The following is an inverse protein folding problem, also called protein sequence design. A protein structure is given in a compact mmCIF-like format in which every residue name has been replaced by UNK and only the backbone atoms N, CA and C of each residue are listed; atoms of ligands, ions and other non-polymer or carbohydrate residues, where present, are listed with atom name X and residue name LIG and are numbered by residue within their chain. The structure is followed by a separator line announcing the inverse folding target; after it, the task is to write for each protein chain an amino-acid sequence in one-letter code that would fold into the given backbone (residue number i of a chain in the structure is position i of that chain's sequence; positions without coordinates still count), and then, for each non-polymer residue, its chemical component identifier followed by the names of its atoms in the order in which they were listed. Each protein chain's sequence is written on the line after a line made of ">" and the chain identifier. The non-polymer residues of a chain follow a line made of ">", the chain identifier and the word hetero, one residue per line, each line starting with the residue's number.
data_IF_084819478264
#
_entry.id   IF_084819478264
#
_cell.length_a   1.000
_cell.length_b   1.000
_cell.length_c   1.000
_cell.angle_alpha   90.00
_cell.angle_beta   90.00
_cell.angle_gamma   90.00
#
_symmetry.space_group_name_H-M   'P 1'
#
loop_
_entity.id
_entity.type
_entity.pdbx_description
1 polymer ?
#
# COMPACT_ATOMS: atom_id res chain seq x y z
N UNK A 1 14.33 15.43 5.10
CA UNK A 1 14.60 14.01 4.39
C UNK A 1 12.88 13.59 4.00
N UNK A 2 12.73 13.65 2.56
CA UNK A 2 11.69 12.86 2.09
C UNK A 2 11.22 11.01 2.33
N UNK A 3 10.98 10.95 3.73
CA UNK A 3 10.24 9.65 4.13
C UNK A 3 9.28 9.15 3.29
N UNK A 4 9.21 7.96 2.36
CA UNK A 4 8.97 7.61 1.36
C UNK A 4 8.51 6.15 2.45
N UNK A 5 7.24 6.33 2.63
CA UNK A 5 6.38 5.17 3.22
C UNK A 5 5.88 4.23 2.31
N UNK A 6 5.83 2.62 2.64
CA UNK A 6 4.75 1.87 1.76
C UNK A 6 3.97 1.20 3.41
N UNK A 7 2.98 0.82 2.34
CA UNK A 7 1.86 -0.18 2.94
C UNK A 7 1.23 -1.00 2.02
N UNK A 8 1.55 -2.52 2.47
CA UNK A 8 1.34 -3.61 1.50
C UNK A 8 0.33 -4.40 2.06
N UNK A 9 -0.67 -4.46 1.59
CA UNK A 9 -1.75 -5.77 1.59
C UNK A 9 -2.20 -6.89 0.96
N UNK A 10 -2.65 -7.91 0.97
CA UNK A 10 -3.07 -8.93 -0.09
C UNK A 10 -4.12 -9.80 0.71
N UNK A 11 -4.82 -10.57 -0.27
CA UNK A 11 -5.62 -11.74 0.42
C UNK A 11 -5.30 -12.78 0.93
N UNK A 12 -5.96 -13.11 1.74
CA UNK A 12 -4.95 -13.48 2.90
C UNK A 12 -4.99 -14.84 2.40
N UNK A 13 -5.54 -15.89 1.50
CA UNK A 13 -5.37 -17.31 0.95
C UNK A 13 -5.05 -16.52 -0.56
N UNK A 14 -3.76 -17.19 -1.30
CA UNK A 14 -3.72 -17.62 -2.49
C UNK A 14 -4.48 -18.03 -3.55
N UNK A 15 -4.35 -17.59 -4.86
CA UNK A 15 -4.77 -18.40 -5.94
C UNK A 15 -4.18 -19.68 -5.89
N UNK A 16 -5.27 -20.34 -6.91
CA UNK A 16 -4.76 -21.71 -7.44
C UNK A 16 -3.41 -21.77 -8.11
N UNK A 17 -2.36 -20.64 -8.81
CA UNK A 17 -1.39 -20.85 -9.24
C UNK A 17 -0.34 -20.17 -8.21
N UNK A 18 -0.73 -19.88 -6.72
CA UNK A 18 -0.11 -19.71 -5.77
C UNK A 18 0.19 -18.25 -5.55
N UNK A 19 0.09 -17.12 -6.58
CA UNK A 19 -0.28 -15.76 -6.37
C UNK A 19 -0.86 -14.97 -5.74
N UNK A 20 -0.77 -13.84 -4.88
CA UNK A 20 -1.88 -13.13 -3.98
C UNK A 20 -2.45 -11.89 -4.67
N UNK A 21 -3.47 -11.55 -4.31
CA UNK A 21 -3.86 -10.23 -5.17
C UNK A 21 -3.46 -9.57 -4.40
N UNK A 22 -2.88 -8.28 -4.77
CA UNK A 22 -2.14 -7.57 -3.46
C UNK A 22 -2.13 -5.79 -4.11
N UNK A 23 -1.85 -5.14 -3.30
CA UNK A 23 -1.51 -3.51 -3.21
C UNK A 23 -0.36 -3.23 -2.48
N UNK A 24 0.55 -2.18 -3.34
CA UNK A 24 1.22 -1.78 -2.38
C UNK A 24 1.29 -0.01 -2.33
N UNK A 25 0.65 0.28 -1.79
CA UNK A 25 0.54 2.15 -1.47
C UNK A 25 2.22 2.45 -1.12
N UNK A 26 2.79 3.64 -1.58
CA UNK A 26 4.06 4.51 -1.57
C UNK A 26 3.43 5.87 -1.31
N UNK A 27 3.21 6.08 -0.15
CA UNK A 27 3.54 7.80 0.05
C UNK A 27 4.56 8.40 -0.14
N UNK A 28 4.69 9.42 -0.97
CA UNK A 28 6.08 10.22 -1.66
C UNK A 28 6.00 11.16 -0.81
N UNK A 29 5.21 11.27 -0.16
CA UNK A 29 5.01 13.34 0.90
C UNK A 29 4.43 13.83 -0.48
N UNK A 30 5.30 15.29 -0.76
CA UNK A 30 4.27 16.24 -2.12
C UNK A 30 4.35 15.76 -3.16
N UNK A 31 4.96 14.80 -3.91
CA UNK A 31 4.57 13.91 -4.96
C UNK A 31 3.51 13.04 -5.23
N UNK A 32 2.57 12.72 -3.66
CA UNK A 32 1.64 12.12 -4.05
C UNK A 32 1.70 10.93 -3.82
N UNK A 33 1.15 9.97 -4.00
CA UNK A 33 0.56 8.80 -3.73
C UNK A 33 0.92 7.43 -5.37
N UNK A 34 1.98 6.72 -4.49
CA UNK A 34 1.78 5.59 -5.98
C UNK A 34 1.20 4.12 -5.65
N UNK A 35 0.08 3.74 -6.31
CA UNK A 35 -0.47 2.23 -6.15
C UNK A 35 0.32 1.26 -6.98
N UNK A 36 0.78 0.19 -6.26
CA UNK A 36 1.02 -0.75 -7.35
C UNK A 36 -0.27 -1.51 -7.03
N UNK A 37 -0.96 -2.60 -7.50
CA UNK A 37 -2.55 -3.86 -7.38
C UNK A 37 -1.76 -4.72 -8.39
N UNK A 38 -2.06 -6.02 -8.21
CA UNK A 38 -2.10 -6.89 -9.17
C UNK A 38 -1.46 -8.55 -8.25
N UNK A 39 -1.21 -9.17 -8.97
CA UNK A 39 -0.83 -10.75 -8.77
C UNK A 39 0.63 -10.49 -8.43
N UNK A 40 0.76 -10.66 -6.91
CA UNK A 40 2.28 -10.96 -6.04
C UNK A 40 2.77 -12.40 -6.21
N UNK A 41 3.98 -12.51 -6.61
CA UNK A 41 4.25 -13.93 -6.08
C UNK A 41 4.82 -14.65 -4.72
N UNK A 42 4.37 -15.50 -4.89
CA UNK A 42 4.44 -16.48 -3.46
C UNK A 42 5.60 -16.19 -2.59
N UNK A 43 6.45 -16.25 -3.44
CA UNK A 43 7.96 -16.00 -2.87
C UNK A 43 8.37 -14.18 -2.26
N UNK A 44 7.57 -13.59 -2.25
CA UNK A 44 7.24 -12.27 -1.75
C UNK A 44 5.65 -12.18 -0.59
N UNK A 45 5.34 -12.81 -0.10
CA UNK A 45 4.02 -12.93 0.39
C UNK A 45 4.20 -12.78 2.03
N UNK A 46 5.56 -13.26 2.48
CA UNK A 46 6.31 -12.76 3.56
C UNK A 46 7.59 -11.38 3.83
N UNK A 47 7.54 -10.80 2.68
CA UNK A 47 8.62 -9.52 3.13
C UNK A 47 7.64 -8.95 3.86
N UNK A 48 8.72 -7.72 4.43
CA UNK A 48 8.14 -6.53 5.29
C UNK A 48 7.55 -5.43 4.15
N UNK A 49 6.72 -4.63 4.46
CA UNK A 49 6.31 -3.74 3.97
C UNK A 49 7.16 -2.78 2.51
N UNK A 50 8.65 -2.41 3.54
CA UNK A 50 9.29 -1.95 2.72
C UNK A 50 10.14 -2.87 1.76
N UNK A 51 10.34 -4.25 1.94
CA UNK A 51 11.00 -4.81 0.80
C UNK A 51 10.26 -5.11 -0.28
N UNK A 52 8.88 -4.98 -0.04
CA UNK A 52 7.95 -5.44 -1.13
C UNK A 52 8.58 -4.07 -2.39
N UNK A 53 8.80 -4.90 -3.42
CA UNK A 53 9.50 -4.49 -4.89
C UNK A 53 8.52 -4.78 -5.68
N UNK A 54 8.86 -3.58 -6.54
CA UNK A 54 8.01 -3.47 -8.34
C UNK A 54 8.12 -4.89 -8.72
N UNK A 55 9.11 -5.80 -8.73
CA UNK A 55 9.61 -6.95 -9.24
C UNK A 55 9.22 -8.25 -8.52
N UNK A 56 8.58 -8.09 -7.29
CA UNK A 56 7.97 -9.03 -6.76
C UNK A 56 6.40 -9.28 -7.47
N UNK A 57 6.05 -8.11 -7.50
CA UNK A 57 4.82 -9.05 -8.75
C UNK A 57 4.98 -9.47 -10.20
N UNK A 58 4.35 -10.57 -10.42
CA UNK A 58 4.16 -11.14 -11.25
C UNK A 58 3.19 -10.29 -12.81
N UNK A 59 2.34 -9.72 -12.37
CA UNK A 59 1.78 -8.63 -13.42
C UNK A 59 0.79 -7.66 -12.28
N UNK A 60 1.05 -6.17 -12.61
CA UNK A 60 0.68 -5.37 -11.58
C UNK A 60 0.63 -3.87 -12.44
N UNK A 61 -0.70 -3.44 -12.09
CA UNK A 61 -0.81 -1.77 -12.65
C UNK A 61 -0.11 -0.92 -11.90
N UNK A 62 0.31 -0.12 -12.39
CA UNK A 62 1.16 1.45 -11.65
C UNK A 62 0.48 2.37 -11.94
N UNK A 63 -0.48 3.28 -10.76
CA UNK A 63 -1.01 4.18 -10.82
C UNK A 63 -0.83 5.23 -10.01
N UNK A 64 -0.46 6.45 -10.24
CA UNK A 64 -0.09 7.78 -9.43
C UNK A 64 -1.25 8.73 -9.27
N UNK A 65 -1.76 8.81 -7.94
CA UNK A 65 -2.12 9.98 -7.27
C UNK A 65 -2.01 11.03 -6.55
N UNK A 66 -2.40 12.32 -6.75
CA UNK A 66 -1.85 13.56 -6.06
C UNK A 66 -3.13 13.49 -4.49
N UNK A 67 -4.17 12.95 -4.63
CA UNK A 67 -4.65 12.44 -3.15
C UNK A 67 -5.10 11.46 -2.47
N UNK A 68 -5.29 11.05 -1.61
CA UNK A 68 -5.68 9.65 -1.15
C UNK A 68 -7.66 9.51 -1.55
N UNK A 69 -7.86 10.65 -1.97
CA UNK A 69 -9.09 10.72 -2.08
C UNK A 69 -9.51 9.88 -3.57
N UNK A 70 -8.19 10.89 -4.65
CA UNK A 70 -8.45 9.78 -6.02
C UNK A 70 -7.94 8.36 -5.92
N UNK A 71 -7.14 8.30 -4.81
CA UNK A 71 -6.83 6.56 -5.05
C UNK A 71 -8.36 5.60 -4.49
N UNK A 72 -9.32 6.43 -3.74
CA UNK A 72 -10.78 5.53 -3.20
C UNK A 72 -11.45 5.65 -4.26
N UNK A 73 -11.25 7.08 -4.78
CA UNK A 73 -12.42 7.16 -6.33
C UNK A 73 -12.07 6.08 -7.02
N UNK A 74 -10.70 6.14 -7.89
CA UNK A 74 -10.34 5.27 -8.75
C UNK A 74 -10.49 3.54 -8.38
N UNK A 75 -10.00 3.44 -7.45
CA UNK A 75 -10.58 1.87 -6.96
C UNK A 75 -11.75 1.13 -6.59
N UNK A 76 -12.69 2.07 -6.10
CA UNK A 76 -13.80 1.46 -5.51
C UNK A 76 -15.11 0.42 -6.15
N UNK A 77 -14.58 0.75 -7.80
CA UNK A 77 -15.41 -0.35 -8.41
C UNK A 77 -14.32 -1.75 -8.64
N UNK A 78 -12.90 -1.65 -8.20
CA UNK A 78 -12.39 -2.79 -8.46
C UNK A 78 -12.19 -3.55 -7.65
N UNK A 79 -11.34 -5.19 -7.61
CA UNK A 79 -11.89 -6.15 -6.55
C UNK A 79 -10.27 -5.67 -5.61
N UNK A 80 -9.92 -4.84 -6.08
CA UNK A 80 -8.90 -3.93 -5.56
C UNK A 80 -9.28 -3.43 -4.25
N UNK A 81 -10.44 -2.86 -4.12
CA UNK A 81 -11.11 -1.72 -3.31
C UNK A 81 -10.75 -2.40 -1.75
N UNK A 82 -10.88 -3.77 -1.24
CA UNK A 82 -11.18 -3.67 0.22
C UNK A 82 -9.22 -4.14 0.70
N UNK A 83 -8.99 -3.85 -0.38
CA UNK A 83 -7.20 -4.51 -0.07
C UNK A 83 -6.90 -2.74 -0.01
N UNK A 84 -7.27 -1.93 -0.46
CA UNK A 84 -6.77 -0.32 -0.63
C UNK A 84 -7.08 0.62 0.72
N UNK A 85 -8.17 0.00 0.56
CA UNK A 85 -8.98 0.57 1.82
C UNK A 85 -8.24 0.41 3.33
N UNK A 86 -8.08 -1.13 3.59
CA UNK A 86 -6.63 -2.08 4.63
C UNK A 86 -5.89 -1.09 4.43
N UNK A 87 -4.89 -1.11 3.49
CA UNK A 87 -3.60 -0.31 2.67
C UNK A 87 -3.44 1.37 3.61
N UNK A 88 -4.61 2.03 3.26
CA UNK A 88 -4.48 2.99 2.98
C UNK A 88 -4.59 3.46 5.06
N UNK A 89 -5.19 2.54 5.88
CA UNK A 89 -5.71 2.38 6.61
C UNK A 89 -4.46 2.36 7.93
N UNK A 90 -4.05 1.45 7.28
CA UNK A 90 -2.17 1.01 7.94
C UNK A 90 -1.54 2.27 7.58
N UNK A 91 -1.56 2.96 6.62
CA UNK A 91 -0.58 4.24 6.36
C UNK A 91 -0.57 5.37 7.46
N UNK A 92 -1.70 5.26 7.92
CA UNK A 92 -2.63 6.50 8.40
C UNK A 92 -2.03 5.76 9.92
N UNK A 93 -1.74 4.88 10.27
CA UNK A 93 -1.91 4.21 11.66
C UNK A 93 -0.02 4.56 11.65
N UNK A 94 0.80 4.21 10.54
CA UNK A 94 1.80 4.29 10.58
C UNK A 94 2.34 5.79 10.48
N UNK A 95 1.62 6.82 10.14
CA UNK A 95 1.36 8.20 10.10
C UNK A 95 1.44 8.77 11.17
N UNK A 96 0.13 8.53 12.26
CA UNK A 96 0.15 8.68 13.79
C UNK A 96 1.27 8.25 14.62
N UNK A 97 2.03 6.82 14.43
CA UNK A 97 2.67 6.73 15.64
C UNK A 97 4.37 7.26 15.10
N UNK A 98 4.73 7.91 13.93
CA UNK A 98 5.60 8.99 13.96
C UNK A 98 5.30 10.18 14.38
N UNK A 99 4.26 11.10 14.81
CA UNK A 99 4.30 11.75 15.44
C UNK A 99 4.80 11.91 16.64
N UNK A 100 5.76 12.70 17.27
CA UNK A 100 6.37 12.82 18.30
C UNK A 100 4.80 12.74 19.47
N UNK A 101 4.88 12.58 20.82
CA UNK A 101 3.95 12.77 21.64
C UNK A 101 3.76 14.33 21.85
N UNK A 102 2.92 14.68 22.08
CA UNK A 102 2.61 16.21 22.34
C UNK A 102 2.92 16.88 23.51
N UNK A 103 4.59 17.68 23.51
CA UNK A 103 5.32 17.52 24.41
C UNK A 103 4.79 19.11 25.46
N UNK A 104 4.07 19.50 24.92
CA UNK A 104 3.29 20.92 25.19
C UNK A 104 1.59 20.43 25.67
N UNK A 105 1.74 20.05 27.47
CA UNK A 105 0.32 20.04 28.23
C UNK A 105 1.50 19.70 29.53
N UNK A 106 1.94 21.10 29.99
CA UNK A 106 2.45 21.37 31.16
C UNK A 106 2.50 22.62 31.74
#
# INVERSE_FOLDING_TARGET
>A
MMHTRRAHEREPAPSPDGSYRAVTLINRGPLGIVVWAGALAPAAAGKADEDIEAADYHSRMAVSFMSWRDVLDYFQASPFAPLIERAMARSRRADAAALPPDRDAG
#
